data_IF_151690730652
#
_entry.id   IF_151690730652
#
_cell.length_a   1.000
_cell.length_b   1.000
_cell.length_c   1.000
_cell.angle_alpha   90.00
_cell.angle_beta   90.00
_cell.angle_gamma   90.00
#
_symmetry.space_group_name_H-M   'P 1'
#
loop_
_entity.id
_entity.type
_entity.pdbx_description
1 polymer ?
#
# COMPACT_ATOMS: atom_id res chain seq x y z
N UNK A 1 18.79 0.32 -18.75
CA UNK A 1 17.98 -0.35 -17.89
C UNK A 1 18.12 0.92 -16.62
N UNK A 2 17.08 1.18 -16.14
CA UNK A 2 17.41 2.04 -14.88
C UNK A 2 17.21 1.38 -13.34
N UNK A 3 18.11 2.47 -12.26
CA UNK A 3 18.03 1.95 -11.05
C UNK A 3 18.51 2.59 -10.08
N UNK A 4 17.90 2.25 -9.03
CA UNK A 4 17.86 3.06 -7.70
C UNK A 4 19.03 2.65 -6.90
N UNK A 5 19.50 3.34 -5.99
CA UNK A 5 20.60 2.68 -5.42
C UNK A 5 20.73 4.09 -3.69
N UNK A 6 20.89 3.44 -2.65
CA UNK A 6 20.59 4.39 -1.74
C UNK A 6 22.23 5.14 -1.41
N UNK A 7 22.37 5.84 -1.06
CA UNK A 7 23.25 7.12 -0.87
C UNK A 7 24.37 6.26 -0.80
N UNK A 8 24.65 5.47 0.56
CA UNK A 8 26.16 4.16 0.85
C UNK A 8 26.35 3.37 -0.17
N UNK A 9 24.99 2.73 -0.69
CA UNK A 9 25.65 1.94 -2.25
C UNK A 9 26.59 2.61 -2.73
N UNK A 10 26.03 4.03 -3.10
CA UNK A 10 26.68 5.00 -4.04
C UNK A 10 27.99 5.37 -3.92
N UNK A 11 28.09 5.85 -2.63
CA UNK A 11 29.37 6.13 -2.14
C UNK A 11 30.50 5.21 -1.91
N UNK A 12 30.02 3.60 -1.94
CA UNK A 12 30.19 2.42 -1.53
C UNK A 12 30.88 2.12 -3.39
N UNK A 13 29.80 2.19 -4.07
CA UNK A 13 30.50 1.92 -5.09
C UNK A 13 31.77 2.96 -5.65
N UNK A 14 31.96 4.17 -5.26
CA UNK A 14 33.24 4.93 -5.54
C UNK A 14 34.49 4.54 -4.68
N UNK A 15 34.06 4.21 -3.55
CA UNK A 15 35.14 4.10 -2.44
C UNK A 15 35.76 2.89 -2.49
N UNK A 16 35.51 1.48 -2.66
CA UNK A 16 35.38 0.10 -2.19
C UNK A 16 36.04 -0.80 -3.74
N UNK A 17 37.68 -0.55 -4.00
CA UNK A 17 38.24 -0.59 -5.08
C UNK A 17 38.90 -2.34 -4.53
N UNK A 18 38.21 -2.80 -3.53
CA UNK A 18 39.10 -4.28 -3.12
C UNK A 18 37.95 -5.19 -2.05
N UNK A 19 36.67 -4.85 -2.73
CA UNK A 19 35.74 -6.11 -2.49
C UNK A 19 34.99 -6.71 -3.86
N UNK A 20 34.72 -7.98 -3.67
CA UNK A 20 34.55 -9.04 -4.57
C UNK A 20 32.67 -8.65 -5.07
N UNK A 21 32.22 -8.27 -3.93
CA UNK A 21 30.50 -7.86 -4.18
C UNK A 21 30.40 -6.54 -3.24
N UNK A 22 29.91 -5.73 -3.76
CA UNK A 22 29.00 -4.64 -2.82
C UNK A 22 28.09 -5.18 -2.11
N UNK A 23 27.79 -5.50 -1.01
CA UNK A 23 26.59 -5.72 0.04
C UNK A 23 26.35 -4.53 0.74
N UNK A 24 25.22 -3.95 0.60
CA UNK A 24 24.91 -2.79 1.51
C UNK A 24 24.43 -3.75 2.79
N UNK A 25 25.08 -3.29 3.51
CA UNK A 25 24.84 -3.82 5.19
C UNK A 25 23.30 -2.66 5.73
N UNK A 26 22.56 -1.84 4.76
CA UNK A 26 22.13 -1.02 5.06
C UNK A 26 20.55 -1.87 4.12
N UNK A 27 20.57 -2.47 3.54
CA UNK A 27 19.50 -3.41 1.95
C UNK A 27 19.10 -4.12 3.04
N UNK A 28 20.07 -4.93 3.87
CA UNK A 28 19.71 -6.20 4.11
C UNK A 28 18.57 -6.44 5.83
N UNK A 29 18.98 -5.57 6.22
CA UNK A 29 18.34 -5.48 7.35
C UNK A 29 17.06 -4.50 7.50
N UNK A 30 15.94 -5.16 8.03
CA UNK A 30 14.41 -4.50 7.81
C UNK A 30 14.42 -3.01 8.70
N UNK A 31 13.19 -2.35 8.71
CA UNK A 31 12.24 -1.69 9.08
C UNK A 31 12.72 -0.48 9.85
N UNK A 32 13.86 0.04 9.34
CA UNK A 32 14.11 1.32 10.30
C UNK A 32 15.11 2.43 9.90
N UNK A 33 15.14 2.84 8.65
CA UNK A 33 15.76 3.88 8.04
C UNK A 33 15.06 5.08 7.07
N UNK A 34 14.64 5.82 7.85
CA UNK A 34 13.79 7.24 7.33
C UNK A 34 15.10 8.05 6.57
N UNK A 35 16.21 7.91 7.38
CA UNK A 35 17.37 9.43 6.99
C UNK A 35 18.34 8.70 6.13
N UNK A 36 18.60 9.72 5.24
CA UNK A 36 19.57 9.35 3.78
C UNK A 36 19.44 8.53 2.73
N UNK A 37 18.88 8.57 1.76
CA UNK A 37 18.97 8.27 0.45
C UNK A 37 18.81 9.06 -0.12
N UNK A 38 19.86 9.71 -0.84
CA UNK A 38 20.30 10.41 -2.32
C UNK A 38 19.89 9.12 -3.26
N UNK A 39 18.80 8.87 -3.81
CA UNK A 39 18.26 7.96 -4.84
C UNK A 39 19.00 8.07 -6.11
N UNK A 40 20.00 7.49 -6.47
CA UNK A 40 20.76 7.77 -7.94
C UNK A 40 20.19 6.87 -8.56
N UNK A 41 20.00 7.73 -10.26
CA UNK A 41 19.39 6.90 -11.26
C UNK A 41 20.59 6.10 -11.62
N UNK A 42 20.84 5.25 -11.96
CA UNK A 42 21.84 4.62 -12.41
C UNK A 42 21.89 4.47 -14.32
N UNK A 43 22.20 4.40 -15.31
CA UNK A 43 21.82 4.23 -16.61
C UNK A 43 23.14 3.06 -16.90
N UNK A 44 23.19 1.68 -16.87
CA UNK A 44 24.60 1.27 -16.99
C UNK A 44 24.47 0.64 -19.01
N UNK A 45 25.33 1.15 -19.47
CA UNK A 45 25.27 0.63 -20.66
C UNK A 45 25.49 -0.77 -21.05
N UNK A 46 25.25 -0.92 -22.28
CA UNK A 46 24.52 -2.62 -22.40
C UNK A 46 25.70 -3.35 -22.47
N UNK A 47 25.74 -4.37 -21.44
CA UNK A 47 25.90 -5.59 -21.62
C UNK A 47 25.00 -6.80 -21.46
N UNK A 48 24.57 -7.72 -22.05
CA UNK A 48 23.26 -8.25 -21.84
C UNK A 48 23.80 -9.27 -21.25
N UNK A 49 22.56 -9.75 -20.60
CA UNK A 49 22.50 -11.09 -19.91
C UNK A 49 22.20 -11.09 -17.98
N UNK A 50 22.30 -9.61 -17.77
CA UNK A 50 21.91 -9.54 -16.26
C UNK A 50 20.45 -9.16 -16.01
N UNK A 51 19.38 -9.94 -15.45
CA UNK A 51 17.95 -9.79 -14.82
C UNK A 51 18.37 -8.90 -13.78
N UNK A 52 19.14 -8.32 -12.99
CA UNK A 52 19.46 -7.81 -12.07
C UNK A 52 20.96 -6.69 -12.34
N UNK A 53 20.73 -5.99 -10.65
CA UNK A 53 22.26 -5.14 -10.92
C UNK A 53 23.16 -5.60 -10.37
N UNK A 54 24.12 -6.06 -10.25
CA UNK A 54 25.71 -6.94 -9.92
C UNK A 54 26.68 -5.64 -9.49
N UNK A 55 26.51 -4.39 -9.21
CA UNK A 55 27.29 -3.48 -9.02
C UNK A 55 29.35 -3.88 -8.30
N UNK A 56 29.49 -3.92 -9.14
CA UNK A 56 31.18 -4.43 -8.26
C UNK A 56 32.03 -3.30 -9.10
N UNK A 57 33.23 -2.94 -7.97
CA UNK A 57 34.08 -2.00 -8.05
C UNK A 57 34.63 -1.25 -9.21
N UNK A 58 34.66 -0.23 -9.57
CA UNK A 58 34.94 -0.38 -11.13
C UNK A 58 34.06 -0.10 -11.57
N UNK A 59 32.47 -0.05 -11.64
CA UNK A 59 31.48 -0.23 -12.87
C UNK A 59 31.26 1.22 -13.74
N UNK A 60 31.37 1.13 -14.25
CA UNK A 60 30.81 2.48 -15.53
C UNK A 60 29.57 2.91 -15.00
N UNK A 61 29.55 4.22 -14.47
CA UNK A 61 27.97 4.58 -14.90
C UNK A 61 28.19 5.56 -15.55
N UNK A 62 26.83 5.26 -16.78
CA UNK A 62 26.98 6.41 -17.69
C UNK A 62 26.32 8.10 -16.50
N UNK A 63 25.43 7.94 -16.08
CA UNK A 63 24.78 9.27 -15.33
C UNK A 63 24.38 8.96 -14.10
N UNK A 64 24.29 9.45 -13.06
CA UNK A 64 23.94 9.45 -11.81
C UNK A 64 23.32 10.76 -11.35
N UNK A 65 22.12 10.58 -10.88
CA UNK A 65 20.58 11.73 -10.53
C UNK A 65 20.57 11.96 -9.64
N UNK A 66 20.77 13.04 -8.72
CA UNK A 66 20.37 13.01 -6.90
C UNK A 66 18.45 13.71 -7.15
N UNK A 67 18.18 13.10 -6.93
CA UNK A 67 16.56 13.10 -6.50
C UNK A 67 16.13 14.11 -5.11
N UNK A 68 15.86 15.37 -5.61
CA UNK A 68 15.18 16.27 -4.42
C UNK A 68 13.95 16.52 -4.21
N UNK A 69 13.61 16.90 -3.09
CA UNK A 69 12.20 17.65 -3.29
C UNK A 69 11.94 18.79 -4.06
N UNK A 70 12.81 19.16 -5.15
CA UNK A 70 12.90 20.17 -6.04
C UNK A 70 12.51 19.56 -7.25
N UNK A 71 13.16 18.19 -7.28
CA UNK A 71 13.22 17.49 -8.28
C UNK A 71 11.71 16.87 -8.98
N UNK A 72 11.17 17.02 -10.44
CA UNK A 72 9.94 16.88 -10.84
C UNK A 72 9.77 15.57 -11.30
N UNK A 73 9.52 14.64 -11.30
CA UNK A 73 9.38 13.20 -12.08
C UNK A 73 8.12 12.88 -12.79
N UNK A 74 8.40 12.34 -13.83
CA UNK A 74 7.41 12.18 -14.61
C UNK A 74 7.54 11.10 -15.19
N UNK A 75 6.36 10.26 -14.65
CA UNK A 75 6.14 8.84 -15.62
C UNK A 75 5.04 8.39 -16.41
N UNK A 76 5.56 8.19 -17.52
CA UNK A 76 4.84 7.81 -18.61
C UNK A 76 5.00 6.53 -19.50
N UNK A 77 3.96 5.14 -19.46
CA UNK A 77 4.14 3.92 -20.02
C UNK A 77 5.21 3.41 -19.89
N UNK A 78 4.96 3.05 -18.14
CA UNK A 78 6.21 2.66 -17.91
C UNK A 78 5.59 1.83 -16.20
N UNK A 79 6.00 0.06 -15.92
CA UNK A 79 5.77 -0.31 -14.46
C UNK A 79 6.73 -0.21 -14.02
N UNK A 80 6.32 0.07 -12.56
CA UNK A 80 7.23 0.64 -11.55
C UNK A 80 6.52 0.04 -10.53
N UNK A 81 7.98 -0.81 -9.15
CA UNK A 81 7.39 -1.03 -8.30
C UNK A 81 7.02 -0.34 -6.96
N UNK A 82 6.52 -1.24 -6.17
CA UNK A 82 5.13 -0.19 -5.26
C UNK A 82 6.65 0.36 -4.01
N UNK A 83 7.26 0.09 -3.78
CA UNK A 83 8.54 0.48 -2.90
C UNK A 83 9.07 1.53 -3.37
N UNK A 84 9.26 1.94 -4.82
CA UNK A 84 10.19 2.96 -5.34
C UNK A 84 9.00 3.99 -5.61
N UNK A 85 8.11 3.88 -6.10
CA UNK A 85 6.63 4.61 -6.39
C UNK A 85 6.66 5.24 -4.92
N UNK A 86 6.29 4.96 -4.24
CA UNK A 86 5.70 5.49 -2.86
C UNK A 86 6.78 6.44 -2.28
N UNK A 87 8.06 5.77 -2.49
CA UNK A 87 9.45 6.79 -1.80
C UNK A 87 9.58 8.08 -2.90
N UNK A 88 9.17 7.70 -4.31
CA UNK A 88 9.26 8.97 -5.20
C UNK A 88 7.99 9.93 -4.52
N UNK A 89 7.13 9.40 -4.42
CA UNK A 89 5.78 9.95 -4.19
C UNK A 89 5.89 10.71 -2.87
N UNK A 90 6.67 10.33 -1.99
CA UNK A 90 6.75 11.16 -0.53
C UNK A 90 7.79 11.95 -0.71
N UNK A 91 8.81 12.03 -1.40
CA UNK A 91 10.03 12.74 -1.44
C UNK A 91 10.28 13.92 -2.88
N UNK A 92 9.58 13.68 -3.74
CA UNK A 92 9.11 14.63 -4.66
C UNK A 92 8.20 14.49 -5.23
N UNK A 93 7.71 15.75 -6.63
CA UNK A 93 6.32 16.16 -7.11
C UNK A 93 6.62 15.00 -8.34
N UNK A 94 5.74 13.81 -8.07
CA UNK A 94 5.67 12.82 -9.51
C UNK A 94 4.27 13.66 -10.17
N UNK A 95 4.00 13.23 -11.60
CA UNK A 95 3.36 13.47 -12.46
C UNK A 95 3.27 12.35 -13.37
N UNK A 96 1.71 11.86 -13.23
CA UNK A 96 1.82 10.64 -13.89
C UNK A 96 1.23 11.30 -15.55
N UNK A 97 1.66 10.73 -17.37
CA UNK A 97 1.78 11.66 -17.91
C UNK A 97 0.53 11.03 -18.76
N UNK A 98 0.72 9.22 -18.98
CA UNK A 98 -0.26 8.51 -19.49
C UNK A 98 -0.36 7.44 -19.02
N UNK A 99 -0.12 6.21 -18.82
CA UNK A 99 -0.40 4.88 -18.10
C UNK A 99 0.78 4.46 -17.39
N UNK A 100 0.73 3.70 -16.03
CA UNK A 100 2.03 3.01 -15.68
C UNK A 100 1.19 2.10 -14.50
N UNK A 101 1.54 1.34 -14.12
CA UNK A 101 1.60 -0.42 -13.91
C UNK A 101 2.15 -0.41 -12.18
N UNK A 102 1.41 -0.43 -11.63
CA UNK A 102 1.89 -0.52 -9.59
C UNK A 102 2.34 -2.15 -9.69
N UNK A 103 3.61 -2.57 -9.97
CA UNK A 103 4.02 -4.01 -9.24
C UNK A 103 4.74 -4.27 -7.93
N UNK A 104 4.57 -5.72 -7.14
CA UNK A 104 5.32 -5.88 -6.65
C UNK A 104 6.64 -5.74 -6.52
N UNK A 105 7.58 -5.24 -5.36
CA UNK A 105 9.21 -5.33 -5.40
C UNK A 105 9.43 -6.74 -4.92
N UNK A 106 10.48 -7.58 -5.68
CA UNK A 106 11.25 -8.70 -5.27
C UNK A 106 11.91 -8.22 -4.48
N UNK A 107 12.28 -10.25 -4.23
CA UNK A 107 13.36 -9.81 -3.53
C UNK A 107 14.66 -9.63 -4.00
N UNK A 108 15.98 -8.44 -3.37
CA UNK A 108 17.23 -7.91 -4.10
C UNK A 108 17.48 -7.88 -5.33
N UNK A 109 17.88 -6.63 -5.33
CA UNK A 109 18.63 -6.40 -7.33
C UNK A 109 17.74 -6.27 -8.01
N UNK A 110 16.32 -6.66 -7.96
CA UNK A 110 15.65 -6.51 -9.24
C UNK A 110 15.54 -4.98 -9.73
N UNK A 111 15.50 -4.76 -11.11
CA UNK A 111 14.50 -3.72 -11.49
C UNK A 111 13.82 -3.32 -10.80
N UNK A 112 13.89 -1.84 -10.96
CA UNK A 112 12.43 -0.90 -10.19
C UNK A 112 11.67 -0.82 -11.49
N UNK A 113 11.89 -0.09 -12.39
CA UNK A 113 11.42 0.06 -13.60
C UNK A 113 11.36 -0.63 -14.68
N UNK A 114 10.07 -1.11 -15.15
CA UNK A 114 9.76 -1.76 -16.49
C UNK A 114 8.86 -1.61 -17.73
N UNK A 115 8.58 -2.10 -18.80
CA UNK A 115 8.03 -1.41 -19.74
C UNK A 115 6.52 -2.12 -18.71
N UNK A 116 5.54 -1.16 -19.76
CA UNK A 116 3.82 -1.53 -19.28
C UNK A 116 4.16 -3.51 -19.50
N UNK A 117 3.27 -4.02 -18.43
CA UNK A 117 3.32 -5.36 -18.20
C UNK A 117 4.52 -6.27 -18.03
N UNK A 118 5.87 -5.53 -17.49
CA UNK A 118 6.35 -6.37 -16.83
C UNK A 118 6.04 -6.53 -15.63
N UNK A 119 6.18 -8.30 -15.16
CA UNK A 119 5.19 -8.09 -13.82
C UNK A 119 4.17 -8.39 -13.12
N UNK A 120 3.18 -8.75 -14.37
CA UNK A 120 1.89 -8.41 -14.03
C UNK A 120 1.55 -9.11 -13.09
N UNK A 121 1.97 -10.58 -12.53
CA UNK A 121 1.47 -11.78 -11.75
C UNK A 121 2.37 -11.40 -10.29
N UNK A 122 2.83 -10.08 -10.45
CA UNK A 122 3.47 -10.05 -8.63
C UNK A 122 2.52 -9.01 -8.09
N UNK A 123 2.42 -9.32 -6.99
CA UNK A 123 1.50 -8.42 -6.43
C UNK A 123 2.43 -7.28 -5.55
N UNK A 124 1.48 -6.38 -5.51
CA UNK A 124 2.46 -5.34 -4.74
C UNK A 124 2.01 -5.19 -3.27
N UNK A 125 2.91 -4.90 -2.27
CA UNK A 125 2.74 -4.94 -1.29
C UNK A 125 2.63 -2.82 -0.83
N UNK A 126 1.59 -2.78 -0.62
CA UNK A 126 1.46 -1.35 -0.08
C UNK A 126 1.68 -1.13 1.71
N UNK A 127 2.26 -0.27 2.12
CA UNK A 127 2.13 -0.45 3.52
C UNK A 127 2.63 1.09 4.04
N UNK A 128 2.16 1.91 4.80
CA UNK A 128 2.51 3.57 5.33
C UNK A 128 2.94 3.75 6.87
N UNK A 129 3.45 2.85 7.14
CA UNK A 129 3.79 2.19 8.71
C UNK A 129 5.52 3.05 8.87
N UNK A 130 6.02 3.09 7.71
CA UNK A 130 7.24 3.40 6.95
C UNK A 130 7.32 4.87 7.20
N UNK A 131 6.56 5.89 6.56
CA UNK A 131 6.07 7.80 5.95
C UNK A 131 6.23 8.47 7.68
N UNK A 132 7.07 9.25 7.89
CA UNK A 132 6.75 10.74 8.21
C UNK A 132 5.99 11.61 8.12
N UNK A 133 4.82 12.07 9.06
CA UNK A 133 3.93 13.01 8.60
C UNK A 133 4.32 13.59 7.45
N UNK A 134 5.52 14.19 6.84
CA UNK A 134 5.86 15.31 6.03
C UNK A 134 5.38 14.24 4.69
N UNK A 135 6.44 13.01 4.82
CA UNK A 135 6.56 12.44 3.70
C UNK A 135 4.65 12.04 3.51
N UNK A 136 3.95 11.89 3.97
CA UNK A 136 2.59 10.95 4.36
C UNK A 136 1.60 12.31 3.38
N UNK A 137 2.10 13.66 3.94
CA UNK A 137 1.15 14.96 3.27
C UNK A 137 1.97 15.17 2.09
N UNK A 138 3.31 15.04 1.70
CA UNK A 138 3.92 14.39 -0.15
C UNK A 138 3.13 13.69 -0.53
N UNK A 139 2.67 12.36 -0.13
CA UNK A 139 2.33 11.23 -1.22
C UNK A 139 0.90 11.34 -0.99
N UNK A 140 -0.12 12.28 -0.59
CA UNK A 140 -1.63 12.59 -0.49
C UNK A 140 -1.13 13.52 -1.51
N UNK A 141 -0.46 14.61 -1.80
CA UNK A 141 -0.62 15.59 -2.63
C UNK A 141 -0.27 15.27 -4.21
N UNK A 142 0.65 14.53 -3.80
CA UNK A 142 1.04 13.75 -5.47
C UNK A 142 -0.68 12.48 -5.50
N UNK A 143 -0.81 12.06 -5.01
CA UNK A 143 -1.79 10.87 -4.87
C UNK A 143 -3.27 11.39 -5.31
N UNK A 144 -3.59 12.96 -5.31
CA UNK A 144 -4.99 13.66 -5.39
C UNK A 144 -4.83 14.17 -6.77
N UNK A 145 -3.23 14.33 -7.65
CA UNK A 145 -3.35 14.61 -8.68
C UNK A 145 -3.14 13.14 -9.51
N UNK A 146 -3.18 12.00 -9.57
CA UNK A 146 -3.60 10.52 -10.21
C UNK A 146 -5.24 10.91 -10.47
N UNK A 147 -5.05 11.13 -12.08
CA UNK A 147 -6.41 10.58 -12.91
C UNK A 147 -7.12 9.44 -12.91
N UNK A 148 -8.29 8.82 -12.56
CA UNK A 148 -8.71 7.89 -12.69
C UNK A 148 -8.25 6.82 -14.31
N UNK A 149 -7.77 5.70 -14.05
CA UNK A 149 -6.97 4.78 -14.96
C UNK A 149 -5.94 5.21 -15.61
N UNK A 150 -5.02 5.71 -14.78
CA UNK A 150 -3.61 6.82 -15.22
C UNK A 150 -3.16 5.62 -14.88
N UNK A 151 -3.48 4.87 -13.81
CA UNK A 151 -2.47 3.56 -12.87
C UNK A 151 -3.25 2.39 -12.44
N UNK A 152 -2.51 1.39 -12.96
CA UNK A 152 -3.24 -0.03 -12.61
C UNK A 152 -1.88 -0.59 -11.47
N UNK A 153 -3.14 -0.89 -9.85
CA UNK A 153 -2.11 -1.59 -9.13
C UNK A 153 -2.94 -3.15 -8.49
N UNK A 154 -2.11 -4.06 -8.91
CA UNK A 154 -2.22 -5.46 -8.74
C UNK A 154 -1.96 -5.53 -7.21
N UNK A 155 -2.98 -4.78 -6.10
CA UNK A 155 -2.84 -5.33 -4.71
C UNK A 155 -2.85 -6.82 -4.04
N UNK A 156 -1.78 -7.15 -3.74
CA UNK A 156 -1.98 -8.25 -2.86
C UNK A 156 -1.99 -7.86 -1.57
N UNK A 157 -1.17 -7.05 -0.79
CA UNK A 157 -0.84 -6.52 0.91
C UNK A 157 -1.05 -4.95 0.77
N UNK A 158 -2.36 -4.64 1.82
CA UNK A 158 -2.40 -3.30 1.38
C UNK A 158 -2.61 -3.39 3.35
N UNK A 159 -1.51 -2.63 3.97
CA UNK A 159 -1.69 -1.65 5.31
C UNK A 159 -1.74 -0.27 5.07
N UNK A 160 -2.84 0.41 6.36
CA UNK A 160 -2.10 1.94 6.53
C UNK A 160 -3.03 1.54 7.99
N UNK A 161 -2.33 2.44 8.80
CA UNK A 161 -2.75 2.80 10.18
C UNK A 161 -2.34 4.53 10.69
N UNK A 162 -3.50 5.18 11.10
CA UNK A 162 -3.61 6.17 11.86
C UNK A 162 -3.84 7.40 9.91
N UNK A 163 -3.34 8.19 9.73
CA UNK A 163 -3.02 9.03 8.26
C UNK A 163 -2.70 8.20 7.15
N UNK A 164 -2.05 7.24 7.41
CA UNK A 164 -1.78 6.29 6.33
C UNK A 164 -3.41 5.96 5.07
N UNK A 165 -4.33 5.96 5.91
CA UNK A 165 -5.59 5.71 5.09
C UNK A 165 -6.12 6.73 4.41
N UNK A 166 -5.71 8.37 4.02
CA UNK A 166 -6.30 9.21 3.24
C UNK A 166 -6.08 8.57 1.99
N UNK A 167 -4.81 7.62 1.70
CA UNK A 167 -4.25 7.63 0.51
C UNK A 167 -5.03 6.64 -0.19
N UNK A 168 -6.13 5.47 0.50
CA UNK A 168 -6.81 5.00 0.25
C UNK A 168 -7.89 4.79 -0.56
N UNK A 169 -8.69 5.75 -0.70
CA UNK A 169 -9.75 6.15 -1.78
C UNK A 169 -9.23 6.53 -2.79
N UNK A 170 -8.10 7.08 -2.94
CA UNK A 170 -7.06 7.05 -4.74
C UNK A 170 -6.93 5.79 -4.88
N UNK A 171 -6.08 4.98 -4.21
CA UNK A 171 -5.29 3.70 -4.64
C UNK A 171 -6.68 2.41 -5.19
N UNK A 172 -7.67 2.43 -4.11
CA UNK A 172 -9.09 2.13 -4.65
C UNK A 172 -9.41 2.29 -6.18
N UNK A 173 -9.70 3.56 -6.33
CA UNK A 173 -9.54 3.82 -7.90
C UNK A 173 -9.29 3.43 -8.64
N UNK A 174 -7.66 2.93 -8.47
CA UNK A 174 -6.73 2.37 -9.46
C UNK A 174 -5.99 0.71 -8.83
N UNK A 175 -7.00 0.36 -8.25
CA UNK A 175 -6.57 -1.51 -8.34
C UNK A 175 -8.01 -1.81 -9.18
N UNK A 176 -7.22 -2.74 -9.93
CA UNK A 176 -7.92 -3.96 -10.84
C UNK A 176 -7.74 -5.05 -10.40
N UNK A 177 -8.75 -5.80 -9.55
CA UNK A 177 -9.36 -7.23 -8.89
C UNK A 177 -8.87 -7.21 -7.75
N UNK A 178 -8.50 -8.20 -6.96
CA UNK A 178 -8.45 -8.62 -5.54
C UNK A 178 -7.61 -8.79 -4.89
N UNK A 179 -7.83 -7.48 -3.66
CA UNK A 179 -6.77 -7.81 -2.29
C UNK A 179 -6.76 -8.74 -1.87
N UNK A 180 -5.76 -9.31 -1.74
CA UNK A 180 -5.57 -10.46 -1.20
C UNK A 180 -5.18 -10.45 0.63
N UNK A 181 -4.98 -8.97 0.79
CA UNK A 181 -4.87 -8.64 2.45
C UNK A 181 -5.44 -7.39 2.68
N UNK A 182 -6.14 -6.44 3.51
CA UNK A 182 -6.63 -5.48 3.64
C UNK A 182 -6.87 -5.21 5.07
N UNK A 183 -5.78 -4.60 5.86
CA UNK A 183 -5.58 -4.55 7.19
C UNK A 183 -5.51 -2.96 7.57
N UNK A 184 -6.30 -2.07 8.27
CA UNK A 184 -6.74 -0.94 8.68
C UNK A 184 -6.82 -0.65 9.95
N UNK A 185 -5.92 0.24 10.72
CA UNK A 185 -5.65 0.51 12.13
C UNK A 185 -5.77 1.80 12.49
N UNK A 186 -7.01 2.47 13.29
CA UNK A 186 -7.06 3.22 14.14
C UNK A 186 -7.28 3.28 15.21
N UNK A 187 -6.39 4.33 15.62
CA UNK A 187 -6.73 4.39 17.74
C UNK A 187 -7.44 5.86 17.68
N UNK A 188 -7.29 6.51 16.61
CA UNK A 188 -8.18 7.85 16.89
C UNK A 188 -9.04 8.60 15.53
N UNK A 189 -10.54 9.27 16.46
CA UNK A 189 -11.50 9.73 15.44
C UNK A 189 -11.05 10.47 14.04
N UNK A 190 -9.86 11.41 14.60
CA UNK A 190 -9.29 11.95 13.87
C UNK A 190 -9.32 11.96 12.41
N UNK A 191 -8.84 10.61 12.11
CA UNK A 191 -8.22 10.46 10.78
C UNK A 191 -8.98 9.42 10.06
N UNK A 192 -10.33 9.36 10.58
CA UNK A 192 -11.28 8.86 9.84
C UNK A 192 -12.95 9.66 9.56
N UNK A 193 -12.63 10.86 10.33
CA UNK A 193 -13.39 11.92 9.78
C UNK A 193 -13.94 12.59 8.16
N UNK A 194 -12.58 12.53 8.13
CA UNK A 194 -12.31 13.04 6.36
C UNK A 194 -12.62 12.09 5.11
N UNK A 195 -12.53 11.07 5.87
CA UNK A 195 -13.31 9.73 5.06
C UNK A 195 -14.61 9.44 5.25
N UNK A 196 -15.38 10.13 5.84
CA UNK A 196 -16.76 9.71 6.35
C UNK A 196 -17.80 11.24 5.87
N UNK A 197 -16.52 12.13 6.23
CA UNK A 197 -17.21 13.25 5.59
C UNK A 197 -17.55 13.73 4.22
N UNK A 198 -16.37 12.65 3.20
CA UNK A 198 -16.97 12.63 1.72
C UNK A 198 -18.23 12.41 1.30
N UNK A 199 -19.09 12.80 0.48
CA UNK A 199 -20.16 12.67 0.21
C UNK A 199 -19.87 12.33 -1.09
N UNK A 200 -21.02 11.11 -1.16
CA UNK A 200 -20.95 10.96 -2.59
C UNK A 200 -19.75 9.73 -3.85
N UNK A 201 -20.18 8.41 -3.72
CA UNK A 201 -20.02 7.62 -4.43
C UNK A 201 -18.63 6.70 -4.83
N UNK A 202 -18.40 6.86 -3.38
CA UNK A 202 -17.04 5.49 -3.48
C UNK A 202 -18.12 4.30 -3.01
N UNK A 203 -17.82 3.48 -4.63
CA UNK A 203 -17.94 2.32 -5.04
C UNK A 203 -16.73 1.76 -4.63
N UNK A 204 -16.35 1.51 -3.21
CA UNK A 204 -15.37 0.85 -3.31
C UNK A 204 -15.70 -0.75 -3.75
N UNK A 205 -15.55 -1.12 -4.78
CA UNK A 205 -16.02 -2.27 -5.39
C UNK A 205 -14.80 -3.24 -5.12
N UNK A 206 -14.75 -3.49 -3.98
CA UNK A 206 -13.46 -4.51 -3.74
C UNK A 206 -13.90 -5.71 -3.87
N UNK A 207 -13.29 -6.77 -4.28
CA UNK A 207 -12.65 -8.47 -4.06
C UNK A 207 -11.70 -8.69 -2.55
N UNK A 208 -12.07 -8.56 -1.75
CA UNK A 208 -11.15 -8.63 -0.66
C UNK A 208 -10.96 -10.42 -0.18
N UNK A 209 -10.11 -10.99 0.18
CA UNK A 209 -10.06 -12.63 0.91
C UNK A 209 -9.91 -12.25 1.99
N UNK A 210 -8.95 -11.39 2.80
CA UNK A 210 -8.83 -11.04 4.18
C UNK A 210 -8.89 -9.78 4.30
N UNK A 211 -9.76 -9.35 5.36
CA UNK A 211 -10.38 -7.86 6.01
C UNK A 211 -9.84 -8.28 7.14
N UNK A 212 -8.86 -7.01 7.95
CA UNK A 212 -8.63 -6.47 9.38
C UNK A 212 -9.10 -5.24 9.67
N UNK A 213 -9.78 -4.75 10.38
CA UNK A 213 -10.39 -3.16 10.69
C UNK A 213 -10.25 -3.46 12.29
N UNK A 214 -9.13 -2.18 12.72
CA UNK A 214 -9.28 -2.22 14.04
C UNK A 214 -9.61 -0.57 14.67
N UNK A 215 -9.92 -0.89 15.80
CA UNK A 215 -10.53 0.63 16.33
C UNK A 215 -11.72 1.35 15.50
N UNK A 216 -11.63 2.70 15.61
CA UNK A 216 -11.92 3.29 14.73
C UNK A 216 -12.26 2.85 13.06
N UNK A 217 -11.27 2.43 12.50
CA UNK A 217 -11.01 1.86 11.17
C UNK A 217 -12.73 0.57 11.37
N UNK A 218 -13.25 -0.05 11.78
CA UNK A 218 -14.08 -0.18 11.59
C UNK A 218 -15.56 0.21 11.45
N UNK A 219 -15.45 1.41 11.19
CA UNK A 219 -16.63 2.92 10.68
C UNK A 219 -16.52 2.46 8.80
N UNK A 220 -15.05 2.61 8.49
CA UNK A 220 -14.80 2.22 7.00
C UNK A 220 -15.89 1.42 6.57
N UNK A 221 -16.00 0.28 7.02
CA UNK A 221 -17.16 -0.78 7.09
C UNK A 221 -18.30 -0.86 6.06
N UNK A 222 -18.92 0.95 6.61
CA UNK A 222 -20.12 0.96 6.20
C UNK A 222 -19.92 1.63 4.46
N UNK A 223 -18.73 2.25 4.45
CA UNK A 223 -18.20 2.62 3.39
C UNK A 223 -17.71 1.63 2.12
N UNK A 224 -17.39 0.61 2.49
CA UNK A 224 -16.79 -0.33 1.75
C UNK A 224 -17.74 -1.18 1.24
N UNK A 225 -18.01 -0.95 0.20
CA UNK A 225 -19.07 -1.79 -0.99
C UNK A 225 -18.43 -3.03 -1.47
N UNK A 226 -18.52 -3.98 -0.25
CA UNK A 226 -17.24 -5.76 -0.97
C UNK A 226 -18.51 -5.43 -1.61
N UNK A 227 -18.29 -6.57 -3.03
CA UNK A 227 -19.05 -7.17 -4.39
C UNK A 227 -19.84 -8.14 -3.67
N UNK A 228 -21.11 -8.29 -4.34
CA UNK A 228 -21.85 -9.53 -4.41
C UNK A 228 -20.91 -10.82 -4.23
N UNK A 229 -20.24 -11.17 -4.69
CA UNK A 229 -19.65 -12.61 -5.47
C UNK A 229 -18.43 -12.72 -4.91
N UNK A 230 -18.26 -11.43 -3.74
CA UNK A 230 -17.18 -11.76 -3.18
C UNK A 230 -17.45 -12.75 -2.13
N UNK A 231 -16.32 -13.74 -2.25
CA UNK A 231 -16.41 -15.13 -1.05
C UNK A 231 -14.66 -14.89 -0.11
N UNK A 232 -14.94 -13.89 0.86
CA UNK A 232 -14.20 -13.33 1.63
C UNK A 232 -13.60 -15.26 2.78
N UNK A 233 -12.03 -14.78 3.13
CA UNK A 233 -11.82 -16.48 3.95
C UNK A 233 -11.37 -15.81 5.07
N UNK A 234 -11.35 -14.57 5.53
CA UNK A 234 -11.04 -14.24 7.05
C UNK A 234 -11.71 -12.18 6.96
N UNK A 235 -12.75 -12.87 7.88
CA UNK A 235 -13.09 -10.94 8.25
C UNK A 235 -12.75 -10.44 9.76
N UNK A 236 -11.88 -9.93 10.39
CA UNK A 236 -11.63 -9.71 11.32
C UNK A 236 -12.07 -8.24 11.93
N UNK A 237 -12.79 -7.90 12.78
CA UNK A 237 -13.15 -6.70 13.43
C UNK A 237 -12.39 -6.86 14.92
N UNK A 238 -11.87 -6.14 15.14
CA UNK A 238 -11.54 -5.49 17.19
C UNK A 238 -11.92 -4.13 17.28
N UNK A 239 -12.63 -4.22 18.29
CA UNK A 239 -13.11 -2.85 18.92
C UNK A 239 -12.56 -3.16 20.38
N UNK A 240 -11.64 -1.81 20.73
CA UNK A 240 -11.56 -1.71 22.40
C UNK A 240 -12.60 -1.12 22.95
N UNK A 241 -13.34 -0.19 22.25
CA UNK A 241 -14.20 1.25 22.88
C UNK A 241 -15.44 1.04 22.28
N UNK A 242 -16.49 1.37 22.93
CA UNK A 242 -18.08 1.70 22.48
C UNK A 242 -17.84 2.64 21.61
N UNK A 243 -16.90 3.47 21.52
CA UNK A 243 -17.34 4.93 20.91
C UNK A 243 -16.51 4.76 19.30
N UNK A 244 -15.72 4.29 19.29
CA UNK A 244 -15.12 3.33 17.93
C UNK A 244 -16.16 2.91 16.76
N UNK A 245 -17.45 2.06 17.55
CA UNK A 245 -18.44 1.98 16.19
C UNK A 245 -19.17 2.80 16.50
N UNK A 246 -19.65 3.79 17.41
CA UNK A 246 -20.47 4.92 17.09
C UNK A 246 -21.63 5.29 16.14
N UNK A 247 -20.93 5.29 14.71
CA UNK A 247 -21.41 5.97 13.24
C UNK A 247 -21.84 4.61 12.81
N UNK A 248 -21.57 3.75 13.05
CA UNK A 248 -21.66 2.53 12.30
C UNK A 248 -22.88 1.94 12.84
N UNK A 249 -23.04 1.70 14.46
CA UNK A 249 -24.57 1.44 15.08
C UNK A 249 -25.39 2.41 14.41
N UNK A 250 -25.34 3.63 14.17
CA UNK A 250 -26.39 4.59 13.56
C UNK A 250 -27.09 4.07 12.50
N UNK A 251 -26.44 3.13 11.31
CA UNK A 251 -27.08 2.38 10.58
C UNK A 251 -28.35 1.76 10.62
N UNK A 252 -29.08 1.21 9.45
CA UNK A 252 -30.23 0.66 9.41
C UNK A 252 -29.71 -0.64 10.19
N UNK A 253 -30.67 -1.45 10.35
CA UNK A 253 -29.95 -2.97 10.59
C UNK A 253 -30.01 -3.68 9.16
N UNK A 254 -29.24 -5.16 8.94
CA UNK A 254 -28.67 -5.56 7.80
C UNK A 254 -28.80 -4.68 6.66
N UNK A 255 -27.98 -3.39 6.73
CA UNK A 255 -27.59 -2.37 5.37
C UNK A 255 -26.25 -3.00 5.28
N UNK A 256 -25.28 -3.31 5.81
CA UNK A 256 -23.88 -3.50 5.92
C UNK A 256 -23.36 -4.80 5.86
N UNK A 257 -23.45 -4.76 4.10
CA UNK A 257 -23.24 -6.03 3.18
C UNK A 257 -21.49 -6.46 3.17
N UNK A 258 -21.54 -7.69 4.33
CA UNK A 258 -19.67 -8.49 4.10
C UNK A 258 -19.46 -9.10 2.79
N UNK A 259 -20.49 -9.80 2.49
CA UNK A 259 -20.69 -10.97 1.16
C UNK A 259 -20.37 -12.22 2.23
N UNK A 260 -20.17 -12.82 1.07
CA UNK A 260 -19.59 -14.41 1.53
C UNK A 260 -18.26 -14.55 2.78
N UNK A 261 -18.65 -14.69 3.71
CA UNK A 261 -17.31 -15.16 4.86
C UNK A 261 -17.28 -16.37 5.45
N UNK A 262 -16.02 -17.18 5.25
CA UNK A 262 -15.91 -18.49 5.95
C UNK A 262 -15.19 -17.91 7.13
N UNK A 263 -14.61 -17.31 7.88
CA UNK A 263 -14.29 -17.30 9.44
C UNK A 263 -14.83 -15.66 9.91
N UNK A 264 -15.22 -15.48 9.69
CA UNK A 264 -16.08 -13.87 10.73
C UNK A 264 -15.29 -14.35 12.10
N UNK A 265 -14.78 -13.45 12.51
CA UNK A 265 -14.37 -12.89 13.48
C UNK A 265 -14.49 -11.25 14.70
N UNK A 266 -15.54 -11.44 15.61
CA UNK A 266 -15.41 -10.03 16.03
C UNK A 266 -14.82 -10.14 17.17
N UNK A 267 -14.26 -9.27 18.17
CA UNK A 267 -13.46 -9.12 18.67
C UNK A 267 -14.47 -7.75 19.71
N UNK A 268 -14.77 -8.03 21.11
CA UNK A 268 -15.00 -7.09 22.12
C UNK A 268 -16.20 -6.19 21.61
N UNK A 269 -16.27 -5.02 21.74
CA UNK A 269 -17.25 -4.37 20.91
C UNK A 269 -17.73 -4.27 19.56
N UNK A 270 -16.97 -4.83 18.81
CA UNK A 270 -17.11 -5.06 17.40
C UNK A 270 -18.83 -6.19 17.45
N UNK A 271 -18.75 -6.76 18.24
CA UNK A 271 -20.07 -7.71 18.42
C UNK A 271 -21.40 -6.84 18.23
N UNK A 272 -21.28 -5.59 18.77
CA UNK A 272 -22.48 -5.00 18.92
C UNK A 272 -22.89 -4.04 17.19
N UNK A 273 -22.13 -4.19 16.44
CA UNK A 273 -22.50 -4.23 15.07
C UNK A 273 -22.77 -5.32 13.99
N UNK A 274 -23.55 -6.15 14.89
CA UNK A 274 -23.97 -7.57 14.43
C UNK A 274 -25.41 -7.34 13.57
N UNK A 275 -26.50 -6.52 14.50
CA UNK A 275 -27.46 -6.26 13.93
C UNK A 275 -27.46 -5.10 12.98
N UNK A 276 -26.47 -4.52 12.06
CA UNK A 276 -26.16 -3.64 11.34
C UNK A 276 -25.64 -4.40 10.28
N UNK A 277 -24.86 -5.48 10.31
CA UNK A 277 -24.29 -6.12 9.35
C UNK A 277 -24.90 -7.67 9.18
N UNK A 278 -24.93 -7.46 7.49
CA UNK A 278 -25.75 -8.53 6.90
C UNK A 278 -24.96 -9.87 6.72
N UNK A 279 -24.66 -11.17 7.82
CA UNK A 279 -24.19 -12.29 6.75
C UNK A 279 -25.11 -13.07 6.78
N UNK A 280 -24.67 -13.85 5.32
CA UNK A 280 -25.31 -15.18 4.82
C UNK A 280 -25.44 -16.04 5.54
N UNK A 281 -27.03 -16.62 5.85
CA UNK A 281 -27.67 -17.51 6.92
C UNK A 281 -26.78 -18.56 7.26
N UNK A 282 -25.97 -19.05 6.25
CA UNK A 282 -24.93 -20.01 6.61
C UNK A 282 -23.89 -19.57 7.54
N UNK A 283 -23.70 -18.72 7.37
CA UNK A 283 -22.66 -17.91 8.17
C UNK A 283 -22.30 -17.71 10.12
N UNK A 284 -23.31 -17.73 10.13
CA UNK A 284 -24.54 -17.19 11.26
C UNK A 284 -23.73 -17.96 12.38
N UNK A 285 -23.88 -19.23 12.05
CA UNK A 285 -23.37 -19.98 12.96
C UNK A 285 -21.65 -20.77 12.96
N UNK A 286 -20.65 -19.93 12.28
CA UNK A 286 -19.48 -19.57 12.29
C UNK A 286 -18.48 -18.80 12.80
N UNK A 287 -19.39 -17.45 13.21
CA UNK A 287 -19.07 -16.40 13.89
C UNK A 287 -18.61 -16.76 15.22
N UNK A 288 -17.18 -16.61 15.17
CA UNK A 288 -16.26 -16.32 16.64
C UNK A 288 -16.48 -15.03 16.89
N UNK A 289 -17.07 -14.83 18.19
CA UNK A 289 -16.62 -13.87 19.16
C UNK A 289 -15.89 -14.25 20.09
N UNK A 290 -14.99 -13.17 20.27
CA UNK A 290 -14.09 -13.12 21.81
C UNK A 290 -14.76 -11.66 22.55
N UNK A 291 -14.83 -11.95 23.76
CA UNK A 291 -14.86 -10.88 24.53
C UNK A 291 -13.82 -11.33 25.37
N UNK A 292 -12.92 -10.57 25.81
CA UNK A 292 -11.60 -9.90 26.47
C UNK A 292 -12.27 -9.59 28.04
N UNK A 293 -13.32 -9.87 28.77
CA UNK A 293 -14.18 -9.40 29.89
C UNK A 293 -13.01 -8.90 30.88
N UNK A 294 -12.07 -7.51 30.96
CA UNK A 294 -11.81 -7.15 31.84
C UNK A 294 -12.12 -6.84 33.21
#
# INVERSE_FOLDING_TARGET
MLFFLCKTCVEGLKERANRDAIECPHCQSDETYSDEIIDAVFSLMSQQTLLGLEPRPGTEVETAVEITKKTKIVLNNVAITDTLFFKLMGRTSVTIQNKISLVGHGDYLDRCIGELGWRKDSQAKICFDGYTNQEMNQIYKNMKTISKNSMEINAGEMHAVESGIHTLPRLFDCIDGCIQSLSLELSKREYIEEILETESHLSWIAKVKKLRLTGYAVEILSKLRIHEENVMEKLELCVCFPEEVTEILKEENNTIWVGEVKNPCLKDYAMEILPQTRFPRKERNRLVCHVDRD
#
